data_IF_925206677172
#
_entry.id   IF_925206677172
#
_cell.length_a   1.000
_cell.length_b   1.000
_cell.length_c   1.000
_cell.angle_alpha   90.00
_cell.angle_beta   90.00
_cell.angle_gamma   90.00
#
_symmetry.space_group_name_H-M   'P 1'
#
loop_
_entity.id
_entity.type
_entity.pdbx_description
1 polymer ?
#
# COMPACT_ATOMS: atom_id res chain seq x y z
N UNK A 1 -39.52 22.78 11.25
CA UNK A 1 -38.92 21.60 12.39
C UNK A 1 -38.36 21.06 11.49
N UNK A 2 -39.03 20.26 10.71
CA UNK A 2 -38.24 18.90 9.84
C UNK A 2 -37.27 19.40 9.21
N UNK A 3 -37.67 20.60 8.14
CA UNK A 3 -36.19 21.43 7.47
C UNK A 3 -35.30 21.87 8.32
N UNK A 4 -35.39 22.11 9.51
CA UNK A 4 -34.03 22.27 10.26
C UNK A 4 -33.02 21.00 10.44
N UNK A 5 -34.03 20.50 10.51
CA UNK A 5 -33.53 18.80 11.02
C UNK A 5 -32.84 18.05 9.80
N UNK A 6 -33.60 17.95 8.84
CA UNK A 6 -33.04 17.47 7.75
C UNK A 6 -31.96 18.14 6.72
N UNK A 7 -31.66 19.72 7.42
CA UNK A 7 -30.31 20.52 7.34
C UNK A 7 -29.12 19.80 8.22
N UNK A 8 -29.69 19.77 9.09
CA UNK A 8 -28.36 19.30 9.44
C UNK A 8 -28.42 17.80 9.20
N UNK A 9 -28.67 17.24 9.64
CA UNK A 9 -28.68 15.52 8.99
C UNK A 9 -27.68 15.70 7.72
N UNK A 10 -28.04 16.40 6.78
CA UNK A 10 -27.91 16.71 5.13
C UNK A 10 -25.78 17.41 5.52
N UNK A 11 -26.14 18.38 6.63
CA UNK A 11 -24.58 18.86 6.83
C UNK A 11 -23.61 17.96 7.07
N UNK A 12 -23.94 17.05 8.17
CA UNK A 12 -23.64 15.83 8.99
C UNK A 12 -23.01 14.65 7.82
N UNK A 13 -23.74 14.35 6.94
CA UNK A 13 -23.44 13.55 5.79
C UNK A 13 -22.31 14.12 4.74
N UNK A 14 -22.83 15.56 4.74
CA UNK A 14 -21.74 16.16 3.93
C UNK A 14 -20.47 16.31 4.42
N UNK A 15 -20.18 16.56 5.86
CA UNK A 15 -19.15 16.24 6.55
C UNK A 15 -18.16 15.01 6.66
N UNK A 16 -19.00 13.91 6.57
CA UNK A 16 -19.11 12.38 6.63
C UNK A 16 -17.83 12.03 5.75
N UNK A 17 -18.61 12.38 4.44
CA UNK A 17 -17.99 12.30 3.09
C UNK A 17 -17.01 12.84 2.90
N UNK A 18 -17.10 14.43 2.98
CA UNK A 18 -15.71 14.99 2.72
C UNK A 18 -14.38 13.81 3.72
N UNK A 19 -14.91 14.20 5.08
CA UNK A 19 -14.00 13.49 5.76
C UNK A 19 -13.25 11.73 5.50
N UNK A 20 -14.30 10.92 4.92
CA UNK A 20 -13.78 9.68 3.91
C UNK A 20 -13.16 9.96 2.63
N UNK A 21 -13.65 11.01 1.53
CA UNK A 21 -12.82 11.47 0.58
C UNK A 21 -11.42 11.70 0.85
N UNK A 22 -11.71 12.76 1.62
CA UNK A 22 -10.39 13.93 2.10
C UNK A 22 -9.13 13.15 2.27
N UNK A 23 -9.66 12.08 3.23
CA UNK A 23 -8.55 11.14 4.07
C UNK A 23 -8.03 10.62 2.37
N UNK A 24 -8.57 9.79 1.33
CA UNK A 24 -8.36 9.14 0.50
C UNK A 24 -7.21 9.69 -0.47
N UNK A 25 -6.89 11.46 -0.24
CA UNK A 25 -6.23 12.17 -1.08
C UNK A 25 -5.37 12.33 -0.75
N UNK A 26 -4.86 12.32 0.71
CA UNK A 26 -3.62 13.00 1.21
C UNK A 26 -2.93 12.01 2.41
N UNK A 27 -3.31 10.76 2.04
CA UNK A 27 -3.13 9.65 2.60
C UNK A 27 -1.76 8.68 2.34
N UNK A 28 -1.00 8.90 1.00
CA UNK A 28 -0.19 8.24 0.18
C UNK A 28 0.28 8.59 -0.94
N UNK A 29 1.59 9.73 -1.27
CA UNK A 29 2.36 9.59 -1.78
C UNK A 29 2.64 8.35 -2.43
N UNK A 30 1.81 7.67 -3.33
CA UNK A 30 1.71 6.48 -4.27
C UNK A 30 3.14 6.96 -5.57
N UNK A 31 4.60 7.89 -4.50
CA UNK A 31 5.95 7.70 -4.73
C UNK A 31 5.74 6.20 -4.23
N UNK A 32 6.64 5.15 -5.47
CA UNK A 32 7.35 4.22 -4.66
C UNK A 32 8.62 5.10 -3.95
N UNK A 33 8.85 5.07 -2.82
CA UNK A 33 9.16 5.43 -1.63
C UNK A 33 9.80 4.19 -1.69
N UNK A 34 11.09 3.74 -2.18
CA UNK A 34 11.14 1.73 -1.87
C UNK A 34 10.77 2.10 -0.41
N UNK A 35 10.42 1.09 0.01
CA UNK A 35 9.64 0.42 0.99
C UNK A 35 11.08 -0.36 1.57
N UNK A 36 11.67 0.11 2.78
CA UNK A 36 13.06 -0.04 3.23
C UNK A 36 12.96 -2.32 2.28
N UNK A 37 13.75 -2.33 1.67
CA UNK A 37 13.54 -3.88 1.10
C UNK A 37 13.96 -4.31 2.33
N UNK A 38 12.96 -5.22 2.63
CA UNK A 38 13.49 -6.41 4.10
C UNK A 38 14.79 -6.66 3.13
N UNK A 39 16.23 -7.10 4.02
CA UNK A 39 17.38 -7.56 3.84
C UNK A 39 17.07 -9.10 2.76
N UNK A 40 15.99 -9.48 3.01
CA UNK A 40 15.93 -10.82 2.68
C UNK A 40 15.21 -10.74 1.19
N UNK A 41 14.73 -9.93 0.84
CA UNK A 41 14.17 -9.10 -0.62
C UNK A 41 14.94 -8.41 -1.51
N UNK A 42 16.28 -8.44 -1.22
CA UNK A 42 17.13 -8.17 -1.95
C UNK A 42 17.49 -9.10 -3.28
N UNK A 43 17.17 -8.32 -4.65
CA UNK A 43 17.19 -9.02 -5.85
C UNK A 43 18.44 -9.94 -6.02
N UNK A 44 19.63 -9.24 -5.36
CA UNK A 44 21.11 -9.83 -5.23
C UNK A 44 21.08 -10.71 -4.79
N UNK A 45 20.09 -10.97 -3.72
CA UNK A 45 20.65 -12.26 -2.73
C UNK A 45 19.62 -13.41 -3.53
N UNK A 46 18.54 -13.02 -3.84
CA UNK A 46 17.78 -13.78 -4.56
C UNK A 46 18.58 -14.71 -5.88
N UNK A 47 19.49 -13.76 -6.64
CA UNK A 47 20.10 -14.13 -7.93
C UNK A 47 21.59 -14.96 -7.33
N UNK A 48 21.96 -14.83 -6.52
CA UNK A 48 23.07 -15.80 -5.80
C UNK A 48 22.24 -16.79 -5.49
N UNK A 49 21.18 -16.99 -4.99
CA UNK A 49 20.73 -18.46 -4.33
C UNK A 49 20.32 -18.89 -5.63
N UNK A 50 19.90 -18.42 -6.40
CA UNK A 50 19.23 -19.30 -7.81
C UNK A 50 20.85 -20.10 -8.50
N UNK A 51 21.71 -19.16 -8.54
CA UNK A 51 22.73 -19.39 -9.17
C UNK A 51 23.38 -20.23 -8.44
N UNK A 52 23.36 -21.04 -7.14
CA UNK A 52 24.09 -21.53 -6.20
C UNK A 52 23.17 -22.89 -6.32
N UNK A 53 21.70 -22.81 -6.58
CA UNK A 53 20.70 -23.88 -7.00
C UNK A 53 21.15 -24.47 -8.22
N UNK A 54 21.32 -23.50 -9.29
CA UNK A 54 21.66 -23.84 -10.53
C UNK A 54 22.91 -24.80 -10.54
N UNK A 55 24.36 -24.42 -10.18
CA UNK A 55 25.49 -25.16 -9.59
C UNK A 55 25.33 -26.73 -8.60
N UNK A 56 24.51 -26.60 -7.66
CA UNK A 56 24.47 -28.08 -7.35
C UNK A 56 23.97 -28.74 -8.28
N UNK A 57 23.02 -28.45 -9.07
CA UNK A 57 22.21 -29.17 -9.44
C UNK A 57 22.85 -29.80 -10.85
N UNK A 58 24.09 -28.87 -11.47
CA UNK A 58 24.65 -29.55 -12.73
C UNK A 58 25.67 -30.22 -12.02
N UNK A 59 26.26 -30.59 -10.61
CA UNK A 59 27.83 -30.97 -10.33
C UNK A 59 26.64 -32.51 -9.76
N UNK A 60 25.27 -32.88 -9.41
CA UNK A 60 24.89 -33.99 -9.33
C UNK A 60 24.24 -34.58 -10.16
N UNK A 61 24.50 -34.43 -11.52
CA UNK A 61 24.61 -35.19 -12.58
C UNK A 61 25.33 -35.25 -13.20
#
# INVERSE_FOLDING_TARGET
MLALLAAVGALVVALLLWRSFAGQRIGVPSTPRRAPLAPDDDPDFLRQLAEQQRKRRDEDL
#
